data_IF_580245370842
#
_entry.id   IF_580245370842
#
_cell.length_a   1.000
_cell.length_b   1.000
_cell.length_c   1.000
_cell.angle_alpha   90.00
_cell.angle_beta   90.00
_cell.angle_gamma   90.00
#
_symmetry.space_group_name_H-M   'P 1'
#
loop_
_entity.id
_entity.type
_entity.pdbx_description
1 polymer ?
#
# COMPACT_ATOMS: atom_id res chain seq x y z
N UNK A 1 37.03 36.39 27.21
CA UNK A 1 36.22 36.08 26.49
C UNK A 1 36.76 36.66 25.26
N UNK A 2 37.12 35.46 24.52
CA UNK A 2 36.33 34.22 24.18
C UNK A 2 37.20 33.28 23.67
N UNK A 3 37.84 32.03 24.29
CA UNK A 3 38.25 30.92 23.09
C UNK A 3 36.91 30.17 23.37
N UNK A 4 36.09 29.85 22.39
CA UNK A 4 35.18 29.04 22.63
C UNK A 4 34.22 28.28 21.17
N UNK A 5 35.09 29.17 19.93
CA UNK A 5 34.44 28.94 18.10
C UNK A 5 35.03 27.48 18.03
N UNK A 6 36.05 26.72 18.51
CA UNK A 6 36.54 25.69 17.73
C UNK A 6 35.53 24.09 17.85
N UNK A 7 34.90 24.19 18.82
CA UNK A 7 33.94 23.23 19.06
C UNK A 7 32.93 22.59 18.30
N UNK A 8 32.21 23.76 18.08
CA UNK A 8 30.73 23.64 17.00
C UNK A 8 30.88 22.86 15.83
N UNK A 9 32.00 23.38 15.38
CA UNK A 9 31.84 22.80 13.78
C UNK A 9 32.28 20.78 13.91
N UNK A 10 32.98 20.62 14.71
CA UNK A 10 32.98 18.81 15.01
C UNK A 10 32.13 18.57 15.24
N UNK A 11 30.89 19.07 16.10
CA UNK A 11 29.34 18.24 16.76
C UNK A 11 28.82 17.81 15.06
N UNK A 12 28.86 18.86 14.21
CA UNK A 12 27.68 19.00 13.39
C UNK A 12 27.78 17.58 12.29
N UNK A 13 29.44 17.26 12.15
CA UNK A 13 30.03 16.36 10.87
C UNK A 13 29.90 15.01 11.83
N UNK A 14 29.17 14.55 13.27
CA UNK A 14 29.55 13.23 13.50
C UNK A 14 28.15 13.16 13.18
N UNK A 15 26.85 14.55 13.54
CA UNK A 15 25.66 13.80 13.15
C UNK A 15 24.80 13.28 11.75
N UNK A 16 25.70 13.64 10.78
CA UNK A 16 25.48 13.61 9.93
C UNK A 16 26.09 12.27 9.20
N UNK A 17 26.98 11.46 9.71
CA UNK A 17 27.53 10.35 9.64
C UNK A 17 26.33 8.82 10.05
N UNK A 18 25.87 9.74 11.21
CA UNK A 18 25.05 8.47 12.29
C UNK A 18 24.02 8.05 11.06
N UNK A 19 23.02 9.08 10.13
CA UNK A 19 22.21 9.06 9.68
C UNK A 19 22.58 7.98 8.34
N UNK A 20 23.50 8.55 7.67
CA UNK A 20 24.06 7.51 5.87
C UNK A 20 24.70 6.18 6.64
N UNK A 21 24.70 5.61 7.83
CA UNK A 21 24.81 4.22 8.53
C UNK A 21 23.78 3.90 8.64
N UNK A 22 22.69 4.49 9.13
CA UNK A 22 21.28 3.40 9.42
C UNK A 22 20.81 3.24 8.16
N UNK A 23 20.55 4.23 6.97
CA UNK A 23 19.88 3.69 5.81
C UNK A 23 20.59 2.32 4.80
N UNK A 24 21.90 2.59 5.28
CA UNK A 24 22.37 1.94 4.67
C UNK A 24 22.58 -0.06 4.86
N UNK A 25 22.43 0.10 6.51
CA UNK A 25 22.07 -1.54 7.06
C UNK A 25 20.90 -1.77 6.86
N UNK A 26 19.81 -1.44 6.41
CA UNK A 26 18.51 -1.65 6.41
C UNK A 26 18.77 -2.00 4.92
N UNK A 27 19.69 -1.59 4.09
CA UNK A 27 19.42 -1.94 2.55
C UNK A 27 19.72 -3.82 2.43
N UNK A 28 20.92 -3.50 3.26
CA UNK A 28 22.13 -5.05 3.19
C UNK A 28 21.69 -5.88 3.88
N UNK A 29 20.72 -6.01 4.96
CA UNK A 29 20.02 -7.58 5.38
C UNK A 29 19.00 -7.50 5.01
N UNK A 30 18.43 -7.59 3.87
CA UNK A 30 17.07 -8.26 2.82
C UNK A 30 16.72 -9.42 3.19
N UNK A 31 16.40 -10.05 3.93
CA UNK A 31 16.23 -11.70 4.01
C UNK A 31 15.53 -12.20 2.60
N UNK A 32 15.45 -12.85 2.65
CA UNK A 32 14.76 -13.70 1.61
C UNK A 32 13.30 -13.45 2.24
N UNK A 33 12.98 -13.89 3.26
CA UNK A 33 11.46 -13.37 3.51
C UNK A 33 10.99 -11.79 3.24
N UNK A 34 11.98 -10.84 3.88
CA UNK A 34 11.74 -9.61 3.48
C UNK A 34 11.52 -9.40 1.90
N UNK A 35 12.25 -10.01 1.09
CA UNK A 35 12.32 -9.94 -0.54
C UNK A 35 10.49 -10.12 -1.02
N UNK A 36 10.33 -11.79 -0.01
CA UNK A 36 8.98 -11.87 -0.39
C UNK A 36 7.71 -11.37 0.11
N UNK A 37 7.99 -10.60 0.97
CA UNK A 37 7.01 -9.55 1.56
C UNK A 37 7.13 -8.28 0.53
N UNK A 38 7.82 -7.71 0.28
CA UNK A 38 7.46 -6.19 -0.51
C UNK A 38 7.49 -6.97 -1.93
N UNK A 39 7.38 -8.16 -2.72
CA UNK A 39 7.43 -8.65 -3.59
C UNK A 39 5.43 -8.84 -3.90
N UNK A 40 5.06 -9.68 -2.39
CA UNK A 40 3.30 -9.43 -2.72
C UNK A 40 2.61 -8.23 -2.40
N UNK A 41 3.40 -7.02 -1.56
CA UNK A 41 3.10 -5.76 -1.78
C UNK A 41 3.03 -5.33 -2.72
N UNK A 42 4.12 -5.37 -3.97
CA UNK A 42 3.92 -4.59 -5.05
C UNK A 42 3.04 -4.98 -6.12
N UNK A 43 2.85 -6.74 -5.77
CA UNK A 43 1.75 -7.23 -6.84
C UNK A 43 0.08 -7.20 -6.61
N UNK A 44 -0.16 -6.71 -5.35
CA UNK A 44 -1.49 -6.28 -4.59
C UNK A 44 -1.82 -4.71 -4.84
N UNK A 45 -0.63 -3.80 -5.05
CA UNK A 45 -0.58 -2.66 -5.47
C UNK A 45 -0.99 -2.35 -6.60
N UNK A 46 -0.26 -2.78 -7.45
CA UNK A 46 -0.52 -2.81 -8.98
C UNK A 46 -1.78 -3.57 -9.42
N UNK A 47 -2.35 -4.66 -8.92
CA UNK A 47 -3.42 -5.23 -8.89
C UNK A 47 -4.87 -4.37 -8.64
N UNK A 48 -4.55 -3.94 -7.55
CA UNK A 48 -5.26 -2.50 -6.78
C UNK A 48 -5.47 -1.24 -7.24
N UNK A 49 -4.13 -1.09 -8.09
CA UNK A 49 -4.24 0.17 -9.46
C UNK A 49 -5.40 -0.06 -10.43
N UNK A 50 -4.93 -1.68 -11.33
CA UNK A 50 -5.84 -1.88 -12.08
C UNK A 50 -7.54 -2.46 -12.04
N UNK A 51 -7.94 -3.02 -10.75
CA UNK A 51 -8.84 -3.39 -10.13
C UNK A 51 -9.70 -1.94 -9.86
N UNK A 52 -9.03 -1.09 -10.04
CA UNK A 52 -9.91 0.43 -9.30
C UNK A 52 -9.47 1.48 -10.21
N UNK A 53 -9.81 1.16 -10.98
CA UNK A 53 -9.22 2.37 -12.32
C UNK A 53 -9.19 3.90 -12.00
N UNK A 54 -10.43 4.27 -11.18
CA UNK A 54 -10.91 5.78 -10.75
C UNK A 54 -9.75 6.04 -9.76
N UNK A 55 -9.46 5.45 -8.75
CA UNK A 55 -8.31 5.71 -7.96
C UNK A 55 -7.28 5.63 -8.41
N UNK A 56 -6.58 4.53 -9.02
CA UNK A 56 -5.61 4.86 -10.34
C UNK A 56 -5.35 6.51 -10.42
N UNK A 57 -6.35 6.92 -11.91
CA UNK A 57 -6.43 8.05 -12.16
C UNK A 57 -6.24 8.94 -10.93
N UNK A 58 -7.13 9.04 -10.09
CA UNK A 58 -6.98 10.28 -8.92
C UNK A 58 -5.27 10.07 -8.36
N UNK A 59 -4.43 8.80 -8.47
CA UNK A 59 -3.29 8.74 -7.76
C UNK A 59 -2.19 9.49 -8.97
N UNK A 60 -2.72 9.92 -9.78
CA UNK A 60 -2.37 10.24 -11.60
C UNK A 60 -2.00 9.08 -12.09
N UNK A 61 -1.97 8.23 -12.00
CA UNK A 61 -1.81 6.75 -12.59
C UNK A 61 -2.84 6.86 -13.62
N UNK A 62 -2.11 7.54 -15.27
CA UNK A 62 -3.04 7.06 -16.12
C UNK A 62 -3.71 6.48 -16.97
N UNK A 63 -2.91 4.70 -16.87
CA UNK A 63 -3.00 3.66 -17.88
C UNK A 63 -4.13 2.91 -17.76
N UNK A 64 -4.94 3.44 -16.70
CA UNK A 64 -6.40 2.81 -16.93
C UNK A 64 -7.41 3.59 -17.43
N UNK A 65 -6.87 4.91 -17.57
CA UNK A 65 -8.31 6.19 -17.25
C UNK A 65 -9.52 5.72 -18.44
N UNK A 66 -9.11 5.18 -19.18
CA UNK A 66 -10.46 4.72 -19.99
C UNK A 66 -11.49 3.67 -19.52
N UNK A 67 -10.97 3.01 -18.32
CA UNK A 67 -11.94 1.92 -17.70
C UNK A 67 -12.53 2.49 -16.40
N UNK A 68 -13.18 1.37 -16.12
CA UNK A 68 -14.54 1.90 -15.04
C UNK A 68 -14.20 0.28 -14.15
N UNK A 69 -14.44 0.24 -12.87
CA UNK A 69 -14.24 -0.87 -11.71
C UNK A 69 -15.38 -2.07 -12.41
N UNK A 70 -15.42 -3.26 -12.65
CA UNK A 70 -16.10 -3.87 -12.96
C UNK A 70 -17.08 -4.60 -11.66
N UNK A 71 -18.09 -3.79 -11.65
CA UNK A 71 -18.64 -4.40 -10.34
C UNK A 71 -19.82 -5.69 -10.50
N UNK A 72 -19.17 -6.23 -11.21
CA UNK A 72 -20.04 -7.76 -11.34
C UNK A 72 -19.77 -8.74 -10.34
N UNK A 73 -21.29 -9.39 -10.08
CA UNK A 73 -20.89 -10.63 -8.99
C UNK A 73 -19.69 -11.55 -9.61
N UNK A 74 -19.64 -12.14 -10.87
CA UNK A 74 -18.08 -12.91 -11.18
C UNK A 74 -17.22 -12.15 -10.56
N UNK A 75 -16.77 -10.94 -10.80
CA UNK A 75 -15.41 -10.03 -10.52
C UNK A 75 -15.38 -9.25 -9.03
N UNK A 76 -16.64 -9.63 -8.53
CA UNK A 76 -16.28 -8.95 -7.06
C UNK A 76 -15.92 -10.74 -6.54
N UNK A 77 -16.33 -11.88 -6.78
CA UNK A 77 -16.72 -13.66 -6.15
C UNK A 77 -14.71 -13.47 -6.34
N UNK A 78 -14.42 -13.25 -7.51
CA UNK A 78 -12.93 -13.41 -8.12
C UNK A 78 -12.10 -12.37 -7.20
N UNK A 79 -12.33 -10.75 -7.26
CA UNK A 79 -11.38 -10.16 -5.70
C UNK A 79 -12.07 -10.82 -4.68
N UNK A 80 -12.77 -11.89 -3.84
CA UNK A 80 -12.96 -12.35 -2.97
C UNK A 80 -11.76 -13.35 -2.72
N UNK A 81 -11.40 -14.21 -4.05
CA UNK A 81 -11.32 -15.30 -3.95
C UNK A 81 -9.82 -15.07 -3.92
N UNK A 82 -9.24 -14.10 -4.42
CA UNK A 82 -7.86 -13.63 -4.60
C UNK A 82 -7.50 -12.90 -3.39
N UNK A 83 -8.06 -12.08 -2.86
CA UNK A 83 -7.89 -11.98 -1.10
C UNK A 83 -7.68 -13.16 -0.66
N UNK A 84 -8.71 -14.30 -0.43
CA UNK A 84 -7.91 -15.45 0.06
C UNK A 84 -6.48 -15.98 -0.16
N UNK A 85 -6.91 -15.80 -0.94
CA UNK A 85 -5.47 -16.95 -2.15
C UNK A 85 -4.11 -15.60 -1.33
N UNK A 86 -4.12 -14.56 -1.17
CA UNK A 86 -2.78 -13.74 -1.01
C UNK A 86 -2.61 -13.67 0.70
N UNK A 87 -3.70 -14.21 1.45
CA UNK A 87 -3.87 -14.26 2.96
C UNK A 87 -2.77 -15.45 2.86
N UNK A 88 -2.94 -16.72 2.24
CA UNK A 88 -2.47 -17.82 1.85
C UNK A 88 -1.08 -17.71 1.32
N UNK A 89 -0.62 -16.85 0.77
CA UNK A 89 0.49 -16.25 0.14
C UNK A 89 1.56 -16.05 1.04
N UNK A 90 0.49 -14.74 1.88
CA UNK A 90 1.31 -13.95 3.17
C UNK A 90 1.80 -14.61 4.38
N UNK A 91 0.89 -16.27 4.45
CA UNK A 91 0.98 -17.06 5.67
C UNK A 91 2.42 -17.61 5.06
N UNK A 92 3.33 -17.55 4.37
CA UNK A 92 4.22 -18.88 3.67
C UNK A 92 5.44 -17.80 4.37
N UNK A 93 5.25 -16.83 4.49
CA UNK A 93 6.48 -15.89 5.08
C UNK A 93 6.92 -15.62 6.21
N UNK A 94 7.90 -16.60 6.40
CA UNK A 94 8.34 -16.35 8.05
C UNK A 94 8.58 -14.96 8.61
N UNK A 95 7.20 -14.55 9.42
CA UNK A 95 7.37 -13.55 9.95
C UNK A 95 8.24 -13.56 10.91
N UNK A 96 9.14 -14.31 11.43
CA UNK A 96 10.31 -14.53 13.02
C UNK A 96 11.64 -13.67 11.64
N UNK A 97 11.67 -13.99 10.62
CA UNK A 97 12.65 -13.64 9.88
C UNK A 97 12.58 -11.97 9.12
N UNK A 98 11.17 -11.60 9.36
CA UNK A 98 11.32 -10.30 9.16
C UNK A 98 12.10 -9.03 10.04
N UNK A 99 12.60 -8.14 9.95
CA UNK A 99 12.85 -6.80 10.56
C UNK A 99 11.62 -6.38 11.32
N UNK A 100 11.90 -5.55 12.71
CA UNK A 100 10.98 -5.62 13.40
C UNK A 100 10.11 -4.56 12.47
N UNK A 101 9.98 -3.48 11.87
CA UNK A 101 9.33 -2.72 11.08
C UNK A 101 8.41 -3.55 9.72
N UNK A 102 9.00 -4.35 9.14
CA UNK A 102 8.46 -5.07 8.43
C UNK A 102 7.27 -5.89 8.81
N UNK A 103 7.26 -6.55 10.30
CA UNK A 103 6.90 -7.55 11.18
C UNK A 103 6.01 -6.66 11.09
N UNK A 104 6.09 -5.09 11.32
CA UNK A 104 4.66 -4.62 11.87
C UNK A 104 3.92 -4.24 10.03
N UNK A 105 4.36 -4.05 9.11
CA UNK A 105 4.00 -3.93 7.66
C UNK A 105 3.03 -5.03 7.33
N UNK A 106 3.66 -6.77 7.74
CA UNK A 106 3.17 -8.02 7.57
C UNK A 106 2.12 -7.81 8.45
N UNK A 107 1.82 -7.58 9.66
CA UNK A 107 0.35 -7.62 10.53
C UNK A 107 -0.52 -6.96 9.99
N UNK A 108 -0.25 -5.27 9.75
CA UNK A 108 -1.01 -4.31 9.15
C UNK A 108 -1.72 -4.56 8.03
N UNK A 109 -0.76 -5.47 6.64
CA UNK A 109 -1.33 -6.02 5.51
C UNK A 109 -2.35 -7.41 5.91
N UNK A 110 -1.91 -8.24 6.82
CA UNK A 110 -2.84 -9.44 7.29
C UNK A 110 -4.25 -8.86 8.03
N UNK A 111 -4.32 -7.71 8.80
CA UNK A 111 -5.49 -7.29 9.24
C UNK A 111 -6.24 -6.57 7.93
N UNK A 112 -5.80 -6.14 7.35
CA UNK A 112 -6.31 -5.39 6.49
C UNK A 112 -7.47 -6.43 5.57
N UNK A 113 -6.54 -7.42 4.82
CA UNK A 113 -6.89 -8.58 4.13
C UNK A 113 -7.84 -9.52 4.93
N UNK A 114 -7.93 -9.50 6.38
CA UNK A 114 -8.81 -10.64 7.15
C UNK A 114 -9.89 -9.98 7.23
N UNK A 115 -9.89 -8.85 7.65
CA UNK A 115 -11.15 -8.05 7.66
C UNK A 115 -11.58 -7.85 6.17
N UNK A 116 -11.20 -8.08 4.84
CA UNK A 116 -11.72 -8.06 4.15
C UNK A 116 -12.38 -9.04 3.27
N UNK A 117 -11.58 -10.20 4.00
CA UNK A 117 -12.43 -10.87 3.51
C UNK A 117 -13.41 -11.60 4.85
N UNK A 118 -13.19 -11.39 5.88
CA UNK A 118 -14.64 -11.79 6.70
C UNK A 118 -15.78 -10.71 6.43
N UNK A 119 -15.29 -9.90 6.08
CA UNK A 119 -16.49 -8.39 5.68
C UNK A 119 -17.35 -8.69 4.63
N UNK A 120 -16.84 -9.54 3.69
CA UNK A 120 -17.60 -10.41 2.30
C UNK A 120 -18.86 -10.88 2.43
N UNK A 121 -19.06 -11.46 3.94
CA UNK A 121 -20.40 -12.25 4.60
C UNK A 121 -21.80 -10.97 4.69
N UNK A 122 -21.30 -9.59 4.60
CA UNK A 122 -21.78 -8.54 5.40
C UNK A 122 -22.60 -8.40 3.60
N UNK A 123 -21.98 -8.74 2.34
CA UNK A 123 -22.38 -8.31 1.11
C UNK A 123 -22.51 -6.78 1.07
N UNK A 124 -21.73 -6.02 1.64
CA UNK A 124 -21.79 -4.74 1.30
C UNK A 124 -21.86 -4.22 -0.49
N UNK A 125 -21.37 -5.01 -0.96
CA UNK A 125 -22.10 -4.53 -2.92
C UNK A 125 -23.43 -4.55 -3.18
N UNK A 126 -24.11 -5.14 -2.27
CA UNK A 126 -25.77 -4.94 -2.53
C UNK A 126 -26.20 -3.73 -1.96
N UNK A 127 -25.46 -2.69 -1.50
CA UNK A 127 -25.71 -1.46 -1.21
C UNK A 127 -24.70 -0.32 -1.70
N UNK A 128 -24.93 -0.31 -3.31
CA UNK A 128 -24.15 0.69 -4.11
C UNK A 128 -24.18 2.23 -3.89
N UNK A 129 -25.26 2.33 -2.79
CA UNK A 129 -25.82 4.05 -2.44
C UNK A 129 -25.66 3.59 -0.83
N UNK A 130 -25.03 4.76 -0.38
CA UNK A 130 -25.20 4.96 0.72
C UNK A 130 -25.01 6.57 1.20
N UNK A 131 -25.06 6.84 2.28
CA UNK A 131 -24.36 8.31 2.73
C UNK A 131 -23.06 8.72 2.83
N UNK A 132 -22.33 7.42 2.56
CA UNK A 132 -21.15 7.80 2.47
C UNK A 132 -19.91 7.99 1.20
N UNK A 133 -21.45 7.49 -0.26
CA UNK A 133 -21.44 7.68 -1.19
C UNK A 133 -21.83 6.46 -2.47
N UNK A 134 -21.63 6.50 -3.52
CA UNK A 134 -21.83 5.73 -4.52
C UNK A 134 -22.11 6.46 -5.76
N UNK A 135 -22.92 6.08 -6.94
CA UNK A 135 -23.28 6.29 -7.94
C UNK A 135 -23.30 7.78 -8.03
N UNK A 136 -24.06 8.33 -6.93
CA UNK A 136 -24.43 9.58 -6.67
C UNK A 136 -23.49 10.84 -6.39
N UNK A 137 -22.09 10.48 -6.22
CA UNK A 137 -20.99 11.01 -6.48
C UNK A 137 -20.08 10.98 -7.13
N UNK A 138 -20.28 10.92 -8.47
CA UNK A 138 -19.38 10.42 -9.23
C UNK A 138 -18.96 11.54 -10.20
N UNK A 139 -19.52 12.36 -9.68
CA UNK A 139 -19.74 13.99 -10.88
C UNK A 139 -17.83 14.75 -9.71
N UNK A 140 -17.77 14.22 -8.70
CA UNK A 140 -16.68 14.75 -7.84
C UNK A 140 -15.08 13.78 -9.02
N UNK A 141 -15.48 13.00 -9.59
CA UNK A 141 -14.09 12.34 -10.74
C UNK A 141 -13.63 13.46 -11.44
N UNK A 142 -14.36 14.50 -12.36
CA UNK A 142 -14.26 16.01 -12.82
C UNK A 142 -13.39 16.79 -11.84
N UNK A 143 -13.02 16.19 -10.81
CA UNK A 143 -12.22 17.47 -10.08
C UNK A 143 -10.77 16.96 -10.19
N UNK A 144 -10.40 15.53 -10.68
CA UNK A 144 -9.31 14.93 -10.68
C UNK A 144 -8.73 14.04 -12.28
N UNK A 145 -9.82 14.33 -12.79
CA UNK A 145 -9.69 13.36 -14.14
C UNK A 145 -9.77 14.74 -14.89
N UNK A 146 -8.92 15.12 -15.39
CA UNK A 146 -8.64 16.31 -16.53
C UNK A 146 -9.11 15.62 -17.96
N UNK A 147 -9.87 16.36 -18.77
CA UNK A 147 -10.08 15.78 -20.20
C UNK A 147 -9.00 16.40 -20.72
N UNK A 148 -8.43 15.22 -21.69
CA UNK A 148 -7.65 15.97 -22.76
C UNK A 148 -8.12 15.55 -24.30
N UNK A 149 -8.35 16.55 -24.44
CA UNK A 149 -8.77 16.96 -26.18
C UNK A 149 -7.57 16.85 -27.30
#
# INVERSE_FOLDING_TARGET
>A
MFNRMSYFVLFVFLASAFSIVSAQNQASNQTGATKQLYALFDAEWELGLKENPTFASFLGDKRYNNRWNDASLSAIEKRQQHRIETLAALKKIYRAELSVPDQLNYDLFQKDYEEAVEGNKYKRYLLPITQQGGIQTIDELTQFIQFQT
#
